data_IF_167272542879
#
_entry.id   IF_167272542879
#
_cell.length_a   1.000
_cell.length_b   1.000
_cell.length_c   1.000
_cell.angle_alpha   90.00
_cell.angle_beta   90.00
_cell.angle_gamma   90.00
#
_symmetry.space_group_name_H-M   'P 1'
#
loop_
_entity.id
_entity.type
_entity.pdbx_description
1 polymer ?
#
# COMPACT_ATOMS: atom_id res chain seq x y z
N UNK A 1 70.33 63.84 -20.66
CA UNK A 1 71.00 63.06 -19.91
C UNK A 1 69.95 62.03 -19.15
N UNK A 2 69.32 61.52 -19.00
CA UNK A 2 68.35 60.67 -18.70
C UNK A 2 69.16 59.38 -17.13
N UNK A 3 68.63 60.01 -16.39
CA UNK A 3 68.48 59.01 -15.11
C UNK A 3 69.06 59.97 -13.97
N UNK A 4 68.52 58.72 -12.55
CA UNK A 4 67.75 59.29 -11.26
C UNK A 4 66.48 60.06 -10.99
N UNK A 5 65.14 59.40 -11.24
CA UNK A 5 63.83 59.78 -10.14
C UNK A 5 63.50 58.34 -10.61
N UNK A 6 64.10 57.20 -9.83
CA UNK A 6 63.41 55.98 -9.83
C UNK A 6 63.75 55.29 -8.49
N UNK A 7 63.80 55.68 -7.40
CA UNK A 7 64.65 54.61 -6.48
C UNK A 7 63.77 55.48 -4.90
N UNK A 8 62.91 55.96 -4.84
CA UNK A 8 61.89 55.84 -3.18
C UNK A 8 60.12 56.06 -3.65
N UNK A 9 60.04 55.12 -4.84
CA UNK A 9 58.63 54.48 -4.63
C UNK A 9 58.38 52.93 -4.53
N UNK A 10 59.27 52.63 -3.95
CA UNK A 10 60.04 50.73 -3.72
C UNK A 10 59.92 50.30 -2.07
N UNK A 11 59.17 50.97 -1.07
CA UNK A 11 59.21 50.63 0.56
C UNK A 11 57.90 51.38 0.98
N UNK A 12 56.90 51.48 0.33
CA UNK A 12 55.34 51.18 0.86
C UNK A 12 54.16 50.91 0.24
N UNK A 13 54.84 49.51 -0.70
CA UNK A 13 53.70 48.88 -1.25
C UNK A 13 53.98 46.96 -0.68
N UNK A 14 54.60 47.13 0.08
CA UNK A 14 54.94 45.61 1.02
C UNK A 14 53.73 45.87 2.50
N UNK A 15 52.78 46.82 2.49
CA UNK A 15 51.62 46.55 3.77
C UNK A 15 51.10 45.00 3.20
N UNK A 16 51.80 43.92 4.07
CA UNK A 16 51.08 42.78 4.10
C UNK A 16 49.67 42.87 3.80
N UNK A 17 49.32 42.10 2.99
CA UNK A 17 48.34 41.53 2.71
C UNK A 17 48.84 39.73 2.22
N UNK A 18 49.09 39.42 3.38
CA UNK A 18 49.22 37.85 3.70
C UNK A 18 47.54 37.77 3.97
N UNK A 19 46.51 37.66 3.05
CA UNK A 19 45.30 36.96 3.48
C UNK A 19 46.35 35.37 3.49
N UNK A 20 46.27 35.10 4.97
CA UNK A 20 46.13 33.82 5.55
C UNK A 20 44.79 33.17 4.87
N UNK A 21 44.86 32.77 3.27
CA UNK A 21 43.90 31.52 3.19
C UNK A 21 44.70 30.60 4.41
N UNK A 22 43.62 30.75 5.32
CA UNK A 22 44.05 29.79 6.41
C UNK A 22 43.66 28.54 5.17
N UNK A 23 44.72 27.60 5.02
CA UNK A 23 44.93 26.71 4.49
C UNK A 23 43.70 25.27 4.30
N UNK A 24 42.77 25.93 3.05
CA UNK A 24 41.69 24.83 3.23
C UNK A 24 42.47 23.04 3.15
N UNK A 25 42.81 22.41 4.21
CA UNK A 25 42.85 21.01 4.13
C UNK A 25 41.56 20.67 3.07
N UNK A 26 42.59 20.00 1.89
CA UNK A 26 41.69 19.59 1.12
C UNK A 26 40.75 18.75 1.23
N UNK A 27 39.72 18.48 2.36
CA UNK A 27 39.33 17.45 3.25
C UNK A 27 38.50 16.75 2.16
N UNK A 28 37.70 15.36 1.91
CA UNK A 28 36.97 14.80 1.00
C UNK A 28 36.14 14.17 1.62
N UNK A 29 35.09 13.93 1.59
CA UNK A 29 33.57 13.37 1.85
C UNK A 29 33.24 12.25 0.51
N UNK A 30 33.11 11.26 1.15
CA UNK A 30 33.40 9.89 0.44
C UNK A 30 31.98 9.20 1.01
N UNK A 31 31.26 8.63 -0.30
CA UNK A 31 29.98 8.29 -0.24
C UNK A 31 29.71 7.24 -0.61
N UNK A 32 29.21 5.75 0.64
CA UNK A 32 29.25 4.66 -0.07
C UNK A 32 27.58 3.93 -0.36
N UNK A 33 27.00 2.95 -1.14
CA UNK A 33 26.27 2.15 -0.82
C UNK A 33 26.82 1.12 -0.66
N UNK A 34 26.60 0.28 0.16
CA UNK A 34 27.53 -0.66 0.65
C UNK A 34 28.95 -0.62 0.44
N UNK A 35 29.82 -1.57 -0.40
CA UNK A 35 30.97 -1.46 -0.47
C UNK A 35 31.38 -0.68 -1.51
N UNK A 36 30.19 -0.04 -2.23
CA UNK A 36 30.42 1.01 -3.80
C UNK A 36 30.60 2.28 -3.21
N UNK A 37 31.88 3.10 -4.00
CA UNK A 37 31.70 4.01 -3.77
C UNK A 37 30.83 5.16 -4.86
N UNK A 38 29.94 5.87 -4.59
CA UNK A 38 28.81 6.47 -5.08
C UNK A 38 28.85 7.77 -5.38
N UNK A 39 29.69 8.71 -4.07
CA UNK A 39 30.48 10.02 -4.69
C UNK A 39 31.18 10.40 -3.55
N UNK A 40 31.76 11.51 -4.15
CA UNK A 40 33.18 11.64 -3.69
C UNK A 40 33.25 13.07 -3.93
N UNK A 41 33.02 14.30 -2.60
CA UNK A 41 33.05 15.71 -2.83
C UNK A 41 34.02 16.38 -1.96
N UNK A 42 34.51 17.75 -2.42
CA UNK A 42 35.56 18.42 -1.10
C UNK A 42 34.46 19.32 0.01
N UNK A 43 34.90 19.15 0.76
CA UNK A 43 34.22 20.20 1.93
C UNK A 43 34.46 21.68 1.81
N UNK A 44 33.73 22.64 1.51
CA UNK A 44 34.53 24.07 1.41
C UNK A 44 33.47 24.67 2.64
N UNK A 45 34.68 25.54 3.21
CA UNK A 45 34.27 26.37 4.31
C UNK A 45 33.42 25.38 5.60
N UNK A 46 34.19 24.39 5.83
CA UNK A 46 33.54 24.04 6.99
C UNK A 46 32.21 23.40 6.82
N UNK A 47 31.70 23.15 5.52
CA UNK A 47 30.15 22.78 5.18
C UNK A 47 30.29 21.96 4.01
N UNK A 48 29.15 20.69 3.96
CA UNK A 48 29.32 19.94 3.47
C UNK A 48 27.77 19.77 2.64
N UNK A 49 27.23 20.20 1.28
CA UNK A 49 25.94 19.57 0.82
C UNK A 49 26.29 18.34 0.57
N UNK A 50 25.16 17.58 1.02
CA UNK A 50 24.99 15.71 1.34
C UNK A 50 24.12 15.75 -0.68
N UNK A 51 24.70 14.80 -1.22
CA UNK A 51 23.93 14.40 -2.23
C UNK A 51 22.54 13.99 -2.33
N UNK A 52 21.82 14.15 -2.57
CA UNK A 52 20.13 13.58 -3.04
C UNK A 52 19.91 12.46 -3.09
N UNK A 53 18.88 12.10 -2.46
CA UNK A 53 18.21 10.79 -2.30
C UNK A 53 18.42 9.53 -3.42
N UNK A 54 19.20 8.41 -3.29
CA UNK A 54 19.15 8.12 -4.20
C UNK A 54 18.87 6.25 -3.73
N UNK A 55 18.86 5.43 -5.59
CA UNK A 55 18.03 3.98 -5.38
C UNK A 55 19.07 3.45 -4.22
N UNK A 56 18.61 2.72 -3.47
CA UNK A 56 19.78 1.82 -2.53
C UNK A 56 18.85 -0.15 -3.08
N UNK A 57 18.08 -0.12 -4.11
CA UNK A 57 17.65 -1.36 -4.70
C UNK A 57 16.25 -1.64 -3.95
N UNK A 58 16.07 -2.56 -2.71
CA UNK A 58 14.90 -3.24 -1.86
C UNK A 58 14.11 -2.29 -1.48
N UNK A 59 15.63 -1.49 -0.29
CA UNK A 59 15.08 -0.84 0.63
C UNK A 59 14.83 0.73 0.45
N UNK A 60 13.99 1.70 0.62
CA UNK A 60 14.20 2.95 1.21
C UNK A 60 15.05 3.43 2.04
N UNK A 61 15.95 4.55 0.96
CA UNK A 61 16.56 5.43 1.35
C UNK A 61 16.28 6.16 2.38
N UNK A 62 17.21 6.47 3.56
CA UNK A 62 16.53 7.15 4.49
C UNK A 62 16.87 9.04 4.37
N UNK A 63 18.58 8.58 4.69
CA UNK A 63 19.48 9.42 4.61
C UNK A 63 20.84 9.11 4.90
N UNK A 64 22.20 9.64 4.95
CA UNK A 64 23.26 9.25 4.79
C UNK A 64 23.86 8.72 6.54
N UNK A 65 24.24 8.25 6.58
CA UNK A 65 25.23 7.96 7.82
C UNK A 65 26.38 8.68 7.78
N UNK A 66 26.90 9.26 8.78
CA UNK A 66 28.42 9.53 9.13
C UNK A 66 28.66 8.54 10.46
N UNK A 67 30.07 8.14 10.82
CA UNK A 67 30.61 7.64 11.69
C UNK A 67 31.81 9.08 12.06
N UNK A 68 31.72 9.53 13.15
CA UNK A 68 32.94 10.32 13.95
C UNK A 68 33.56 9.59 15.31
N UNK A 69 34.51 9.08 15.12
CA UNK A 69 34.50 8.01 16.57
C UNK A 69 33.92 7.21 16.76
N UNK A 70 32.92 7.13 17.89
CA UNK A 70 32.21 6.21 18.38
C UNK A 70 30.87 6.29 18.05
N UNK A 71 30.38 8.00 17.60
CA UNK A 71 29.15 8.41 17.39
C UNK A 71 28.79 7.95 15.78
N UNK A 72 27.70 7.87 15.82
CA UNK A 72 26.63 7.41 14.17
C UNK A 72 25.69 8.34 14.37
N UNK A 73 26.03 9.60 13.31
CA UNK A 73 24.22 10.49 13.31
C UNK A 73 24.28 10.11 11.47
N UNK A 74 22.88 10.21 11.51
CA UNK A 74 21.92 10.39 10.53
C UNK A 74 21.38 11.86 9.73
N UNK A 75 21.83 12.15 8.49
CA UNK A 75 21.54 13.01 8.05
C UNK A 75 20.73 12.97 6.86
N UNK A 76 19.65 14.01 6.72
CA UNK A 76 18.76 13.96 5.57
C UNK A 76 19.91 14.14 4.32
N UNK A 77 19.17 13.72 3.15
CA UNK A 77 19.33 13.79 1.74
C UNK A 77 19.37 15.28 1.39
N UNK A 78 20.16 16.06 0.95
CA UNK A 78 20.07 17.18 0.22
C UNK A 78 20.28 18.39 1.14
N UNK A 79 20.49 18.29 2.35
CA UNK A 79 20.84 18.68 3.45
C UNK A 79 22.26 19.73 3.58
N UNK A 80 22.50 20.48 4.02
CA UNK A 80 24.11 21.31 4.19
C UNK A 80 24.40 21.19 5.84
N UNK A 81 25.85 20.54 6.23
CA UNK A 81 25.59 20.33 7.34
C UNK A 81 27.27 20.99 7.75
N UNK A 82 26.99 20.99 8.87
CA UNK A 82 28.63 22.03 9.14
C UNK A 82 29.72 20.34 9.62
N UNK A 83 30.78 20.68 9.42
CA UNK A 83 31.78 19.62 9.48
C UNK A 83 33.10 19.86 10.49
N UNK A 84 32.87 19.42 11.34
CA UNK A 84 33.72 19.60 12.38
C UNK A 84 35.24 19.38 11.87
N UNK A 85 36.41 20.23 12.10
CA UNK A 85 37.85 20.18 11.55
C UNK A 85 38.52 18.82 11.92
N UNK A 86 39.14 18.16 11.04
CA UNK A 86 39.98 17.21 11.09
C UNK A 86 39.21 16.23 10.03
N UNK A 87 39.91 14.88 9.77
CA UNK A 87 39.94 13.64 8.83
C UNK A 87 39.30 13.62 7.54
N UNK A 88 39.29 12.64 6.74
CA UNK A 88 38.47 12.43 5.62
C UNK A 88 37.20 11.65 6.05
N UNK A 89 35.91 12.22 5.37
CA UNK A 89 34.60 12.00 6.25
C UNK A 89 34.09 10.78 5.47
N UNK A 90 33.45 9.73 5.66
CA UNK A 90 32.56 8.59 4.99
C UNK A 90 31.15 8.27 5.57
N UNK A 91 30.56 8.57 4.51
CA UNK A 91 29.10 8.40 4.65
C UNK A 91 28.26 7.48 4.01
N UNK A 92 27.49 6.60 4.81
CA UNK A 92 26.96 5.49 4.19
C UNK A 92 25.43 5.45 3.90
N UNK A 93 24.71 5.10 2.84
CA UNK A 93 23.83 5.43 2.56
C UNK A 93 22.75 4.46 3.83
N UNK A 94 21.79 4.51 4.74
CA UNK A 94 21.23 4.27 5.39
C UNK A 94 19.80 4.12 4.43
N UNK A 95 19.51 2.54 4.76
CA UNK A 95 18.22 1.93 4.30
C UNK A 95 17.40 1.13 5.19
N UNK A 96 15.92 1.66 5.41
CA UNK A 96 15.08 0.60 5.62
C UNK A 96 14.29 -0.36 4.66
N UNK A 97 13.58 -1.79 5.17
CA UNK A 97 12.95 -2.45 4.16
C UNK A 97 11.87 -2.13 4.84
N UNK A 98 10.94 -1.39 4.00
CA UNK A 98 9.41 -0.77 3.86
C UNK A 98 8.81 -1.48 2.95
N UNK A 99 7.87 -2.22 3.24
CA UNK A 99 6.76 -2.89 1.99
C UNK A 99 5.60 -3.05 2.74
N UNK A 100 4.36 -2.69 1.77
CA UNK A 100 2.98 -3.10 1.90
C UNK A 100 2.69 -4.60 2.02
N UNK A 101 2.06 -5.40 2.22
CA UNK A 101 1.79 -6.83 2.09
C UNK A 101 0.88 -7.08 1.20
N UNK A 102 1.10 -7.99 0.54
CA UNK A 102 0.01 -8.63 -0.62
C UNK A 102 -1.43 -8.86 0.26
N UNK A 103 -1.98 -8.08 -0.49
CA UNK A 103 -4.14 -8.85 -0.25
C UNK A 103 -4.24 -7.41 0.70
N UNK A 104 -5.24 -8.01 1.90
CA UNK A 104 -5.91 -7.74 3.06
C UNK A 104 -6.36 -8.94 3.99
N UNK A 105 -6.51 -8.31 5.41
CA UNK A 105 -7.70 -9.12 5.79
C UNK A 105 -9.16 -8.71 6.43
N UNK A 106 -10.13 -9.25 6.01
CA UNK A 106 -11.56 -8.98 6.74
C UNK A 106 -11.69 -8.95 7.89
N UNK A 107 -12.31 -8.31 8.90
CA UNK A 107 -12.54 -8.65 10.37
C UNK A 107 -13.89 -9.41 9.96
N UNK A 108 -13.42 -10.16 10.93
CA UNK A 108 -14.66 -11.43 10.89
C UNK A 108 -15.68 -11.29 12.54
N UNK A 109 -15.59 -10.23 12.89
CA UNK A 109 -16.04 -9.47 14.56
C UNK A 109 -16.58 -8.40 14.15
N UNK A 110 -18.09 -8.55 14.08
CA UNK A 110 -19.09 -7.23 13.75
C UNK A 110 -19.13 -6.77 11.67
N UNK A 111 -18.59 -5.35 12.04
CA UNK A 111 -19.28 -4.67 10.77
C UNK A 111 -18.25 -5.19 9.33
N UNK A 112 -18.70 -5.26 8.78
CA UNK A 112 -17.99 -5.41 7.30
C UNK A 112 -16.28 -4.59 7.19
N UNK A 113 -15.98 -4.62 7.26
CA UNK A 113 -13.94 -3.88 7.19
C UNK A 113 -13.28 -4.45 6.87
N UNK A 114 -11.55 -3.58 5.96
CA UNK A 114 -10.36 -4.41 5.59
C UNK A 114 -9.21 -3.78 6.40
N UNK A 115 -8.43 -4.48 7.06
CA UNK A 115 -7.49 -4.81 7.40
C UNK A 115 -5.92 -4.45 6.18
N UNK A 116 -4.83 -3.69 5.97
CA UNK A 116 -3.90 -4.05 5.32
C UNK A 116 -3.15 -3.69 6.19
N UNK A 117 -1.68 -4.64 6.22
CA UNK A 117 -0.61 -4.52 6.62
C UNK A 117 0.73 -4.05 6.28
N UNK A 118 1.68 -3.59 6.86
CA UNK A 118 2.75 -3.72 6.12
C UNK A 118 3.85 -4.09 7.30
N UNK A 119 5.28 -3.97 6.52
CA UNK A 119 6.49 -4.69 7.40
C UNK A 119 7.48 -3.56 7.55
N UNK A 120 8.56 -3.78 8.46
CA UNK A 120 9.56 -3.15 8.10
C UNK A 120 10.42 -4.30 8.75
N UNK A 121 11.79 -3.63 8.12
CA UNK A 121 13.16 -4.86 8.45
C UNK A 121 13.22 -4.53 9.83
N UNK A 122 13.34 -5.54 11.05
CA UNK A 122 13.40 -5.65 12.15
C UNK A 122 14.69 -4.86 12.57
N UNK A 123 16.16 -5.65 11.88
CA UNK A 123 16.88 -4.90 12.39
C UNK A 123 17.62 -3.78 11.60
N UNK A 124 16.94 -2.80 10.88
CA UNK A 124 16.99 -1.41 10.20
C UNK A 124 16.27 -1.30 10.66
N UNK A 125 15.14 -1.35 11.31
CA UNK A 125 14.60 -0.34 12.27
C UNK A 125 15.15 0.12 13.38
N UNK A 126 15.48 -1.04 14.46
CA UNK A 126 16.27 -1.19 15.65
C UNK A 126 17.67 0.02 15.50
N UNK A 127 18.37 -0.44 14.27
CA UNK A 127 19.58 0.52 13.88
C UNK A 127 18.87 2.26 13.50
N UNK A 128 17.75 2.04 13.03
CA UNK A 128 16.93 3.44 12.78
C UNK A 128 16.77 4.24 14.42
N UNK A 129 16.12 3.21 14.99
CA UNK A 129 15.59 3.45 16.38
C UNK A 129 17.01 4.06 17.33
N UNK A 130 18.08 3.75 17.21
CA UNK A 130 19.77 3.58 17.39
C UNK A 130 20.05 5.07 16.97
N UNK A 131 19.27 5.17 16.20
CA UNK A 131 19.99 6.85 15.40
C UNK A 131 18.59 8.07 15.64
N UNK A 132 18.21 7.84 15.82
CA UNK A 132 17.31 9.02 15.67
C UNK A 132 15.97 8.94 17.07
N UNK A 133 16.44 7.81 17.55
CA UNK A 133 15.24 7.60 19.06
C UNK A 133 13.56 7.26 18.06
N UNK A 134 13.13 6.32 19.34
CA UNK A 134 11.77 6.23 18.95
C UNK A 134 10.68 7.04 18.50
N UNK A 135 10.39 8.25 19.47
CA UNK A 135 9.79 9.18 19.51
C UNK A 135 9.84 9.88 18.00
N UNK A 136 10.90 9.96 17.26
CA UNK A 136 11.22 10.63 16.17
C UNK A 136 11.00 10.32 14.70
N UNK A 137 10.33 8.46 14.80
CA UNK A 137 9.46 7.46 14.06
C UNK A 137 8.27 7.79 14.33
N UNK A 138 7.38 7.35 13.13
CA UNK A 138 5.91 7.84 13.06
C UNK A 138 5.39 6.62 11.60
N UNK A 139 4.91 5.54 11.84
CA UNK A 139 4.25 4.89 10.48
C UNK A 139 2.76 4.37 10.64
N UNK A 140 2.53 3.94 9.54
CA UNK A 140 1.06 3.50 9.45
C UNK A 140 0.46 3.39 7.71
N UNK A 141 -0.46 3.58 7.67
CA UNK A 141 -1.13 2.65 6.57
C UNK A 141 -2.02 4.73 5.75
N UNK A 142 -1.57 4.46 4.49
CA UNK A 142 -2.89 4.96 3.46
C UNK A 142 -3.48 4.33 3.31
N UNK A 143 -5.18 4.60 3.14
CA UNK A 143 -5.90 3.81 2.84
C UNK A 143 -6.90 4.38 2.09
N UNK A 144 -7.55 4.50 0.68
CA UNK A 144 -8.57 4.78 -0.14
C UNK A 144 -9.11 3.79 -0.90
N UNK A 145 -10.51 4.33 -1.64
CA UNK A 145 -11.63 3.87 -2.80
C UNK A 145 -10.54 3.52 -3.65
N UNK A 146 -10.51 2.45 -4.49
CA UNK A 146 -9.53 2.24 -5.77
C UNK A 146 -9.69 3.48 -6.51
N UNK A 147 -11.09 3.31 -6.83
CA UNK A 147 -11.31 4.37 -8.34
C UNK A 147 -11.22 5.39 -8.19
N UNK A 148 -11.33 6.24 -6.74
CA UNK A 148 -10.61 7.73 -6.31
C UNK A 148 -9.19 7.75 -6.41
N UNK A 149 -8.56 6.58 -6.49
CA UNK A 149 -7.16 6.70 -5.73
C UNK A 149 -6.63 6.26 -7.66
N UNK A 150 -7.71 6.04 -8.36
CA UNK A 150 -6.99 5.05 -9.81
C UNK A 150 -6.05 6.37 -10.76
N UNK A 151 -4.77 5.84 -11.17
CA UNK A 151 -3.99 6.97 -11.84
C UNK A 151 -3.36 7.99 -11.22
N UNK A 152 -3.61 8.21 -9.62
CA UNK A 152 -3.04 8.97 -8.56
C UNK A 152 -2.12 8.04 -7.96
N UNK A 153 -0.54 8.95 -7.74
CA UNK A 153 0.55 8.40 -6.35
C UNK A 153 -0.71 8.48 -4.95
N UNK A 154 -0.59 7.56 -4.05
CA UNK A 154 -0.94 7.68 -2.96
C UNK A 154 -0.12 7.86 -1.76
N UNK A 155 -0.48 9.52 -1.57
CA UNK A 155 0.75 10.23 -0.28
C UNK A 155 -0.33 10.60 0.70
N UNK A 156 0.30 11.26 1.71
CA UNK A 156 -0.13 12.43 3.01
C UNK A 156 -0.58 13.19 2.06
N UNK A 157 -0.09 14.18 1.35
CA UNK A 157 -0.30 14.73 0.31
C UNK A 157 -1.41 14.86 -0.70
N UNK A 158 -1.85 13.85 -1.14
CA UNK A 158 -2.88 13.69 -2.13
C UNK A 158 -4.20 13.92 -1.94
N UNK A 159 -4.61 14.51 -3.14
CA UNK A 159 -6.35 14.95 -2.40
C UNK A 159 -6.80 13.49 -3.14
N UNK A 160 -7.18 12.63 -2.44
CA UNK A 160 -7.95 11.59 -2.91
C UNK A 160 -9.44 11.67 -1.78
N UNK A 161 -10.74 11.96 -2.53
CA UNK A 161 -11.84 11.52 -1.65
C UNK A 161 -11.79 10.28 -0.92
N UNK A 162 -11.98 10.18 0.40
CA UNK A 162 -12.37 9.11 1.29
C UNK A 162 -10.96 8.42 1.49
N UNK A 163 -10.04 9.00 1.26
CA UNK A 163 -8.60 8.61 1.87
C UNK A 163 -8.25 8.78 3.64
N UNK A 164 -7.77 7.56 3.61
CA UNK A 164 -7.72 7.87 5.62
C UNK A 164 -6.26 7.43 5.75
N UNK A 165 -5.97 8.17 6.30
CA UNK A 165 -4.27 7.89 7.55
C UNK A 165 -5.21 7.46 8.49
N UNK A 166 -3.85 6.35 8.70
CA UNK A 166 -4.02 5.10 9.60
C UNK A 166 -2.95 4.85 10.57
N UNK A 167 -2.14 5.96 11.35
CA UNK A 167 -1.31 5.44 12.21
C UNK A 167 -1.02 3.93 12.96
N UNK A 168 -0.29 3.73 13.16
CA UNK A 168 -0.23 2.03 13.56
C UNK A 168 -0.30 2.30 15.00
N UNK A 169 -1.31 1.29 15.60
CA UNK A 169 -1.78 1.08 16.71
C UNK A 169 -0.76 0.23 17.45
N UNK A 170 -0.66 -1.07 16.41
CA UNK A 170 -0.03 -2.41 16.74
C UNK A 170 0.91 -2.66 15.97
N UNK A 171 2.17 -2.82 16.61
CA UNK A 171 3.87 -3.11 16.59
C UNK A 171 3.57 -3.87 17.07
N UNK A 172 4.17 -5.87 16.11
CA UNK A 172 4.32 -7.05 16.52
C UNK A 172 5.74 -7.40 15.75
N UNK A 173 6.32 -8.58 16.55
CA UNK A 173 7.66 -9.13 16.16
C UNK A 173 7.06 -10.41 15.61
N UNK A 174 8.03 -10.96 13.80
CA UNK A 174 7.58 -12.06 13.86
C UNK A 174 8.71 -12.82 13.43
N UNK A 175 8.75 -14.20 13.53
CA UNK A 175 9.99 -15.30 13.83
C UNK A 175 10.60 -14.93 12.83
N UNK A 176 10.14 -14.45 11.42
CA UNK A 176 10.80 -13.73 10.44
C UNK A 176 11.90 -12.78 10.28
N UNK A 177 11.77 -11.86 11.59
CA UNK A 177 12.29 -10.74 11.99
C UNK A 177 12.21 -9.80 11.07
N UNK A 178 10.83 -9.21 11.13
CA UNK A 178 9.93 -8.21 10.06
C UNK A 178 8.95 -7.40 11.81
N UNK A 179 8.74 -6.45 11.84
CA UNK A 179 7.76 -5.75 12.22
C UNK A 179 6.70 -5.22 11.44
N UNK A 180 5.52 -5.96 11.91
CA UNK A 180 4.37 -5.82 11.33
C UNK A 180 3.50 -4.82 11.64
N UNK A 181 2.72 -3.67 11.11
CA UNK A 181 1.68 -3.42 11.63
C UNK A 181 0.52 -3.16 10.37
N UNK A 182 -0.41 -2.45 10.73
CA UNK A 182 -1.31 -2.54 10.26
C UNK A 182 -2.37 -1.08 10.21
N UNK A 183 -3.01 -0.83 9.27
CA UNK A 183 -4.45 -0.18 9.47
C UNK A 183 -5.70 -0.48 9.06
N UNK A 184 -6.90 -0.03 9.21
CA UNK A 184 -8.54 -0.36 8.81
C UNK A 184 -8.49 0.30 8.59
N UNK A 185 -9.62 0.41 7.17
CA UNK A 185 -10.89 1.03 7.03
C UNK A 185 -11.90 1.28 8.25
N UNK A 186 -12.93 2.12 8.17
CA UNK A 186 -13.76 2.15 9.26
C UNK A 186 -14.97 1.27 8.48
N UNK A 187 -15.93 1.00 9.03
CA UNK A 187 -17.44 0.18 8.84
C UNK A 187 -17.54 0.73 7.09
N UNK A 188 -17.38 -0.57 6.63
CA UNK A 188 -18.04 -0.81 5.16
C UNK A 188 -19.60 -1.10 4.67
N UNK A 189 -20.34 -0.07 3.86
CA UNK A 189 -21.92 -0.92 3.99
C UNK A 189 -21.65 -1.75 3.43
N UNK A 190 -22.84 -2.25 3.78
CA UNK A 190 -23.20 -3.50 2.92
C UNK A 190 -23.25 -3.84 1.05
N UNK A 191 -23.45 -1.79 0.77
CA UNK A 191 -23.76 -2.02 -0.74
C UNK A 191 -22.39 -1.69 -1.33
N UNK A 192 -21.22 -1.32 -0.32
CA UNK A 192 -20.18 -0.94 -0.72
C UNK A 192 -18.76 -2.12 -0.95
N UNK A 193 -19.76 -3.40 -0.43
CA UNK A 193 -19.36 -4.51 0.15
C UNK A 193 -18.18 -5.49 -1.15
N UNK A 194 -18.48 -4.99 -2.50
CA UNK A 194 -17.45 -5.58 -4.11
C UNK A 194 -16.75 -3.87 -4.47
N UNK A 195 -17.04 -2.90 -3.77
CA UNK A 195 -15.86 -1.78 -3.58
C UNK A 195 -14.29 -2.11 -3.69
N UNK A 196 -13.53 -1.56 -4.20
CA UNK A 196 -12.37 -2.11 -4.35
C UNK A 196 -11.44 -0.95 -3.28
N UNK A 197 -10.82 -1.47 -2.31
CA UNK A 197 -10.00 -0.77 -1.39
C UNK A 197 -8.34 -0.88 -1.42
N UNK A 198 -7.54 0.36 -1.91
CA UNK A 198 -6.44 0.52 -2.02
C UNK A 198 -5.79 0.56 -0.62
N UNK A 199 -4.61 0.25 -0.23
CA UNK A 199 -3.51 0.79 0.24
C UNK A 199 -2.32 0.96 -0.16
N UNK A 200 -1.35 1.92 0.39
CA UNK A 200 0.23 1.87 0.68
C UNK A 200 0.60 2.41 2.15
N UNK A 201 1.80 2.14 3.01
CA UNK A 201 2.89 1.98 4.11
C UNK A 201 3.11 2.77 3.68
N UNK A 202 3.32 3.73 4.99
CA UNK A 202 4.87 4.63 4.94
C UNK A 202 5.78 4.88 6.10
N UNK A 203 6.20 5.51 6.62
CA UNK A 203 7.55 5.80 7.71
C UNK A 203 7.87 7.10 7.48
N UNK A 204 7.40 8.05 8.68
CA UNK A 204 7.87 8.92 8.72
C UNK A 204 8.78 9.57 9.41
N UNK A 205 10.31 10.26 9.46
CA UNK A 205 11.31 9.81 10.21
C UNK A 205 11.75 11.64 10.51
N UNK A 206 12.20 12.02 11.38
CA UNK A 206 12.58 13.27 11.60
C UNK A 206 13.84 13.41 12.20
N UNK A 207 14.97 13.85 11.05
CA UNK A 207 15.91 14.11 11.18
C UNK A 207 16.63 15.33 11.35
N UNK A 208 17.10 15.54 12.29
CA UNK A 208 17.03 17.03 12.92
C UNK A 208 16.03 18.31 12.48
N UNK A 209 15.09 17.68 13.13
CA UNK A 209 13.50 18.47 13.25
C UNK A 209 12.74 18.47 11.85
N UNK A 210 13.22 17.77 11.10
CA UNK A 210 12.91 17.91 9.48
C UNK A 210 12.17 16.38 9.71
N UNK A 211 11.13 16.67 9.30
CA UNK A 211 9.79 15.27 8.87
C UNK A 211 9.99 14.98 7.24
N UNK A 212 11.06 13.23 7.04
CA UNK A 212 11.03 12.81 5.73
C UNK A 212 10.19 11.95 5.70
N UNK A 213 8.81 11.78 4.99
CA UNK A 213 8.16 10.78 4.65
C UNK A 213 8.70 9.66 4.15
N UNK A 214 8.49 8.05 4.07
CA UNK A 214 9.22 6.90 2.96
C UNK A 214 7.72 6.39 2.87
N UNK A 215 7.16 6.03 1.42
CA UNK A 215 6.76 5.49 0.99
C UNK A 215 6.82 4.30 0.29
N UNK A 216 6.15 2.90 0.64
CA UNK A 216 6.52 1.60 0.37
C UNK A 216 6.09 1.59 -1.31
N UNK A 217 6.69 0.54 -2.12
CA UNK A 217 6.27 0.14 -3.16
C UNK A 217 4.71 -0.06 -3.52
N UNK A 218 3.99 -0.11 -4.30
CA UNK A 218 2.58 0.42 -4.81
C UNK A 218 2.29 -0.22 -6.07
N UNK A 219 1.43 -1.48 -5.85
CA UNK A 219 0.83 -1.79 -7.15
C UNK A 219 -0.44 -2.23 -6.73
N UNK A 220 -1.61 -1.73 -7.31
CA UNK A 220 -3.06 -2.52 -7.42
C UNK A 220 -3.74 -3.81 -7.01
N UNK A 221 -2.89 -4.96 -8.29
CA UNK A 221 -2.69 -6.25 -8.26
C UNK A 221 -2.43 -6.66 -6.89
N UNK A 222 -1.46 -6.24 -6.40
CA UNK A 222 -0.86 -6.69 -4.98
C UNK A 222 -1.63 -6.31 -3.95
N UNK A 223 -2.09 -5.11 -3.46
CA UNK A 223 -2.51 -4.06 -2.64
C UNK A 223 -3.69 -3.54 -2.96
N UNK A 224 -4.77 -4.31 -3.70
CA UNK A 224 -5.86 -3.39 -3.49
C UNK A 224 -6.90 -5.05 -3.47
N UNK A 225 -8.05 -4.95 -2.45
CA UNK A 225 -9.01 -5.90 -2.12
C UNK A 225 -10.41 -5.02 -1.98
N UNK A 226 -11.74 -5.44 -2.59
CA UNK A 226 -12.82 -5.80 -1.59
C UNK A 226 -12.90 -6.48 -0.58
N UNK A 227 -14.26 -6.33 0.59
CA UNK A 227 -14.69 -6.94 1.47
C UNK A 227 -15.16 -8.71 0.89
N UNK A 228 -15.96 -8.55 -0.16
CA UNK A 228 -16.33 -9.82 -0.69
C UNK A 228 -15.19 -10.83 -1.25
N UNK A 229 -14.13 -10.03 -2.04
CA UNK A 229 -13.24 -10.76 -2.73
C UNK A 229 -12.26 -11.38 -1.33
N UNK A 230 -12.17 -11.00 -0.31
CA UNK A 230 -11.29 -11.71 0.80
C UNK A 230 -12.39 -12.24 1.70
N UNK A 231 -13.90 -12.28 2.31
CA UNK A 231 -14.19 -13.10 2.30
C UNK A 231 -14.49 -14.42 1.86
N UNK A 232 -14.37 -14.33 0.25
CA UNK A 232 -15.12 -15.57 -0.16
C UNK A 232 -13.61 -16.15 0.10
N UNK A 233 -12.10 -15.39 -0.59
CA UNK A 233 -11.09 -16.68 -0.41
C UNK A 233 -10.91 -16.99 1.48
N UNK A 234 -11.40 -16.24 2.26
CA UNK A 234 -11.24 -16.72 3.87
C UNK A 234 -12.49 -17.94 3.50
N UNK A 235 -13.55 -17.90 3.19
CA UNK A 235 -14.58 -18.21 3.21
C UNK A 235 -14.59 -19.53 2.74
N UNK A 236 -13.85 -20.61 1.55
CA UNK A 236 -12.90 -21.50 0.79
C UNK A 236 -11.51 -21.59 1.39
N UNK A 237 -11.29 -21.04 2.25
CA UNK A 237 -9.64 -21.60 2.83
C UNK A 237 -10.09 -22.47 3.89
N UNK A 238 -9.90 -23.82 3.41
CA UNK A 238 -10.16 -25.35 3.85
C UNK A 238 -9.28 -26.22 3.51
N UNK A 239 -9.34 -27.62 4.44
CA UNK A 239 -8.09 -28.11 4.57
C UNK A 239 -9.21 -29.73 4.45
N UNK A 240 -9.24 -30.92 4.00
CA UNK A 240 -9.79 -32.42 4.13
C UNK A 240 -9.30 -32.81 5.63
N UNK A 241 -8.07 -32.30 6.25
CA UNK A 241 -6.96 -33.11 7.03
C UNK A 241 -7.14 -32.13 8.15
N UNK A 242 -7.36 -32.22 9.65
CA UNK A 242 -7.00 -30.93 10.62
C UNK A 242 -5.73 -31.24 10.66
N UNK A 243 -5.07 -30.25 10.78
CA UNK A 243 -3.24 -29.34 11.58
C UNK A 243 -3.54 -28.42 12.39
N UNK A 244 -2.43 -27.51 12.90
CA UNK A 244 -2.42 -26.41 13.42
C UNK A 244 -2.69 -25.38 12.96
N UNK A 245 -3.11 -25.18 12.00
CA UNK A 245 -3.88 -24.13 11.37
C UNK A 245 -4.94 -24.42 11.12
N UNK A 246 -5.66 -25.55 10.38
CA UNK A 246 -6.91 -26.31 10.74
C UNK A 246 -6.77 -27.22 11.38
N UNK A 247 -7.93 -26.36 12.50
CA UNK A 247 -7.97 -27.35 13.80
C UNK A 247 -9.46 -27.18 13.89
N UNK A 248 -10.40 -26.35 13.05
CA UNK A 248 -12.43 -26.55 13.43
C UNK A 248 -12.61 -27.29 12.41
N UNK A 249 -12.99 -27.98 12.85
CA UNK A 249 -14.13 -29.13 12.17
C UNK A 249 -15.68 -27.92 11.71
N UNK A 250 -15.74 -27.91 10.35
CA UNK A 250 -17.06 -27.17 9.64
C UNK A 250 -18.24 -28.76 9.54
N UNK A 251 -19.63 -28.03 9.14
CA UNK A 251 -20.59 -28.76 9.21
C UNK A 251 -20.43 -29.30 7.80
N UNK A 252 -19.57 -29.15 6.65
CA UNK A 252 -19.11 -29.81 5.79
C UNK A 252 -18.09 -30.88 5.86
N UNK A 253 -18.09 -31.11 6.99
CA UNK A 253 -16.70 -31.91 7.13
C UNK A 253 -15.49 -32.17 6.87
N UNK A 254 -15.04 -30.87 6.27
CA UNK A 254 -14.17 -30.60 6.29
C UNK A 254 -13.02 -29.52 7.39
N UNK A 255 -12.10 -29.06 7.39
CA UNK A 255 -11.45 -28.04 8.35
C UNK A 255 -10.80 -26.52 8.02
N UNK A 256 -11.45 -25.95 9.01
CA UNK A 256 -11.17 -24.07 8.74
C UNK A 256 -10.58 -23.96 9.77
N UNK A 257 -9.61 -22.54 9.74
CA UNK A 257 -9.07 -21.75 10.32
C UNK A 257 -9.68 -20.99 11.70
N UNK A 258 -11.07 -21.13 10.74
CA UNK A 258 -12.30 -20.10 11.25
C UNK A 258 -13.31 -20.90 12.32
N UNK A 259 -14.09 -20.23 12.94
CA UNK A 259 -15.00 -20.57 13.94
C UNK A 259 -16.02 -20.54 12.90
N UNK A 260 -17.30 -21.54 14.14
CA UNK A 260 -18.74 -21.87 12.72
C UNK A 260 -19.57 -20.29 13.12
N UNK A 261 -19.05 -19.57 13.91
CA UNK A 261 -19.15 -18.02 13.97
C UNK A 261 -19.10 -16.82 12.94
N UNK A 262 -17.74 -16.80 12.87
CA UNK A 262 -16.71 -16.22 11.91
C UNK A 262 -16.88 -16.56 10.22
N UNK A 263 -17.36 -18.58 10.57
CA UNK A 263 -17.60 -18.68 8.73
C UNK A 263 -18.95 -18.02 8.63
N UNK A 264 -20.00 -18.11 9.35
CA UNK A 264 -21.35 -17.82 9.37
C UNK A 264 -20.83 -16.14 8.75
N UNK A 265 -20.48 -15.26 9.59
CA UNK A 265 -20.07 -13.93 9.47
C UNK A 265 -19.68 -13.62 7.61
N UNK A 266 -18.67 -14.60 7.32
CA UNK A 266 -18.34 -14.34 6.11
C UNK A 266 -19.27 -14.93 5.25
N UNK A 267 -19.84 -16.02 5.54
CA UNK A 267 -21.36 -16.43 4.64
C UNK A 267 -22.05 -14.99 4.41
N UNK A 268 -22.60 -14.80 5.15
CA UNK A 268 -23.40 -13.37 5.41
C UNK A 268 -23.04 -12.48 4.61
N UNK A 269 -21.74 -12.29 4.71
CA UNK A 269 -21.08 -11.14 3.25
C UNK A 269 -21.57 -11.69 1.85
N UNK A 270 -21.03 -13.02 1.47
CA UNK A 270 -21.64 -13.34 0.38
C UNK A 270 -23.06 -13.63 -0.20
N UNK A 271 -23.81 -14.15 0.46
CA UNK A 271 -25.77 -14.06 0.71
C UNK A 271 -25.95 -12.81 0.63
N UNK A 272 -25.01 -11.21 0.56
CA UNK A 272 -25.45 -10.19 0.52
C UNK A 272 -25.04 -9.92 -0.90
N UNK A 273 -24.40 -10.78 -1.36
CA UNK A 273 -24.04 -10.52 -3.27
C UNK A 273 -24.87 -11.42 -3.67
N UNK A 274 -24.77 -10.89 -5.33
CA UNK A 274 -25.81 -11.27 -6.24
C UNK A 274 -24.81 -11.45 -7.78
N UNK A 275 -24.22 -12.41 -7.46
CA UNK A 275 -23.15 -12.73 -9.20
C UNK A 275 -23.62 -13.00 -10.37
N UNK A 276 -23.47 -12.48 -11.67
CA UNK A 276 -24.25 -13.23 -12.32
C UNK A 276 -23.30 -12.93 -13.70
N UNK A 277 -23.08 -14.30 -14.15
CA UNK A 277 -21.85 -14.32 -14.95
C UNK A 277 -21.90 -14.11 -16.61
N UNK A 278 -20.75 -13.80 -17.25
CA UNK A 278 -21.25 -13.42 -18.58
C UNK A 278 -21.44 -15.09 -19.61
N UNK A 279 -22.73 -14.85 -20.28
CA UNK A 279 -23.30 -15.32 -21.31
C UNK A 279 -22.27 -16.23 -22.04
N UNK A 280 -21.40 -17.27 -21.95
CA UNK A 280 -20.55 -18.06 -23.27
C UNK A 280 -21.36 -19.55 -23.20
N UNK A 281 -22.24 -19.36 -23.67
CA UNK A 281 -23.15 -21.12 -23.73
C UNK A 281 -24.17 -20.85 -22.54
N UNK A 282 -24.89 -22.33 -22.36
CA UNK A 282 -26.18 -22.46 -22.17
C UNK A 282 -25.70 -22.64 -20.54
N UNK A 283 -24.35 -22.46 -19.66
CA UNK A 283 -24.27 -22.75 -18.87
C UNK A 283 -24.00 -21.52 -17.59
N UNK A 284 -24.58 -20.92 -16.52
CA UNK A 284 -23.83 -19.78 -15.71
C UNK A 284 -22.58 -20.94 -15.00
N UNK A 285 -21.47 -20.55 -15.15
CA UNK A 285 -20.20 -21.19 -14.55
C UNK A 285 -20.39 -20.35 -13.33
N UNK A 286 -20.49 -20.36 -12.23
CA UNK A 286 -19.84 -19.61 -11.00
C UNK A 286 -18.46 -18.61 -11.06
N UNK A 287 -17.67 -18.73 -12.05
CA UNK A 287 -16.49 -17.97 -12.51
C UNK A 287 -16.88 -16.61 -13.01
N UNK A 288 -16.40 -16.09 -11.79
CA UNK A 288 -16.04 -14.50 -12.06
C UNK A 288 -14.83 -13.95 -12.26
N UNK A 289 -14.27 -13.17 -13.19
CA UNK A 289 -13.13 -12.19 -13.36
C UNK A 289 -13.27 -10.74 -13.91
N UNK A 290 -12.36 -10.47 -13.14
CA UNK A 290 -11.98 -8.78 -12.77
C UNK A 290 -11.31 -8.12 -12.94
N UNK A 291 -10.42 -7.31 -14.20
CA UNK A 291 -9.31 -6.35 -14.23
C UNK A 291 -8.42 -7.59 -14.17
N UNK A 292 -8.26 -8.69 -14.71
CA UNK A 292 -7.08 -10.00 -14.85
C UNK A 292 -7.48 -10.49 -13.54
N UNK A 293 -8.10 -10.47 -12.89
CA UNK A 293 -8.03 -11.50 -11.77
C UNK A 293 -9.73 -12.63 -11.78
N UNK A 294 -9.48 -13.84 -12.16
CA UNK A 294 -10.12 -14.85 -12.08
C UNK A 294 -10.67 -15.10 -10.42
N UNK A 295 -11.68 -14.63 -9.83
CA UNK A 295 -12.39 -15.19 -8.98
C UNK A 295 -12.52 -16.71 -9.17
N UNK A 296 -11.83 -17.50 -8.70
CA UNK A 296 -12.19 -19.16 -8.11
C UNK A 296 -14.03 -19.09 -7.95
N UNK A 297 -14.90 -19.48 -8.92
CA UNK A 297 -15.87 -19.81 -8.33
C UNK A 297 -15.63 -20.69 -7.21
N UNK A 298 -16.72 -20.62 -6.53
CA UNK A 298 -16.82 -20.83 -5.10
C UNK A 298 -16.66 -22.03 -5.03
N UNK A 299 -16.02 -23.09 -4.45
CA UNK A 299 -16.25 -24.84 -4.61
C UNK A 299 -17.38 -25.35 -3.68
N UNK A 300 -18.38 -25.51 -5.00
CA UNK A 300 -19.38 -26.13 -4.87
C UNK A 300 -19.81 -26.76 -3.81
N UNK A 301 -18.81 -27.51 -3.27
CA UNK A 301 -18.80 -27.93 -1.74
C UNK A 301 -19.07 -27.37 -0.46
N UNK A 302 -18.55 -26.18 -0.32
CA UNK A 302 -18.62 -25.18 0.40
C UNK A 302 -19.27 -24.34 0.70
N UNK A 303 -19.46 -23.81 -0.12
CA UNK A 303 -20.66 -22.66 -0.65
C UNK A 303 -21.45 -22.63 -1.48
N UNK A 304 -22.94 -22.97 -1.27
CA UNK A 304 -23.58 -22.76 -2.59
C UNK A 304 -24.83 -21.14 -2.31
N UNK A 305 -24.62 -20.19 -3.20
CA UNK A 305 -25.27 -19.14 -3.59
C UNK A 305 -26.91 -19.58 -2.79
N UNK A 306 -27.34 -18.46 -1.81
CA UNK A 306 -28.81 -18.30 -1.66
C UNK A 306 -29.33 -17.96 -2.75
N UNK A 307 -29.43 -17.57 -3.68
CA UNK A 307 -29.90 -17.28 -5.67
C UNK A 307 -29.57 -18.02 -6.90
N UNK A 308 -30.43 -18.30 -7.56
CA UNK A 308 -30.38 -18.65 -8.77
C UNK A 308 -30.52 -18.07 -9.91
N UNK A 309 -30.23 -17.95 -11.18
CA UNK A 309 -30.74 -17.01 -12.30
C UNK A 309 -31.26 -18.27 -12.87
N UNK A 310 -32.66 -17.95 -12.64
CA UNK A 310 -33.90 -19.00 -13.61
C UNK A 310 -33.63 -18.15 -15.31
N UNK A 311 -33.76 -17.31 -15.70
CA UNK A 311 -34.25 -16.64 -16.85
C UNK A 311 -33.07 -15.74 -17.11
N UNK A 312 -32.53 -15.36 -18.49
CA UNK A 312 -32.01 -14.54 -18.96
C UNK A 312 -32.97 -14.06 -20.11
N UNK A 313 -33.76 -12.74 -20.31
CA UNK A 313 -34.20 -12.15 -21.21
C UNK A 313 -33.51 -11.16 -21.71
N UNK A 314 -33.13 -11.60 -23.41
CA UNK A 314 -32.66 -10.27 -24.23
C UNK A 314 -33.74 -9.45 -25.04
N UNK A 315 -33.47 -8.33 -25.43
CA UNK A 315 -34.03 -7.72 -25.50
C UNK A 315 -33.06 -6.72 -26.58
N UNK A 316 -33.44 -6.37 -28.19
CA UNK A 316 -32.01 -6.31 -28.95
C UNK A 316 -32.87 -4.83 -29.32
N UNK A 317 -32.68 -3.44 -29.61
CA UNK A 317 -33.08 -2.64 -29.37
C UNK A 317 -32.36 -1.60 -30.18
N UNK A 318 -32.33 -2.53 -31.74
CA UNK A 318 -31.06 -2.12 -33.08
C UNK A 318 -29.80 -1.49 -32.43
N UNK A 319 -29.24 -0.44 -31.77
CA UNK A 319 -28.32 -0.01 -31.20
C UNK A 319 -27.20 -0.61 -29.68
N UNK A 320 -28.93 -0.71 -29.12
CA UNK A 320 -28.02 -1.12 -27.87
C UNK A 320 -28.68 -2.90 -27.30
N UNK A 321 -28.48 -3.68 -26.65
CA UNK A 321 -29.29 -4.99 -25.72
C UNK A 321 -29.02 -4.92 -24.47
N UNK A 322 -29.91 -5.20 -24.33
CA UNK A 322 -30.99 -5.21 -23.03
C UNK A 322 -30.78 -6.33 -22.80
N UNK A 323 -29.72 -6.68 -21.47
CA UNK A 323 -30.07 -8.43 -20.93
C UNK A 323 -30.90 -7.87 -19.48
N UNK A 324 -31.71 -8.85 -19.37
CA UNK A 324 -32.30 -8.90 -17.77
C UNK A 324 -31.94 -10.23 -17.16
N UNK A 325 -31.49 -10.12 -16.26
CA UNK A 325 -31.56 -11.38 -15.23
C UNK A 325 -32.18 -11.84 -14.56
N UNK A 326 -33.52 -12.68 -14.30
CA UNK A 326 -34.40 -13.18 -13.42
C UNK A 326 -33.56 -13.87 -12.42
N UNK A 327 -33.22 -13.33 -11.29
CA UNK A 327 -32.42 -13.96 -10.24
C UNK A 327 -33.72 -14.51 -9.07
N UNK A 328 -33.92 -15.81 -8.82
CA UNK A 328 -34.62 -15.89 -7.00
C UNK A 328 -34.08 -16.70 -6.02
N UNK A 329 -34.75 -15.78 -5.00
CA UNK A 329 -34.39 -16.99 -3.81
C UNK A 329 -34.71 -18.22 -3.36
N UNK A 330 -33.41 -18.80 -2.91
CA UNK A 330 -33.93 -20.37 -2.76
C UNK A 330 -34.05 -20.37 -1.20
N UNK A 331 -34.65 -21.43 -1.37
CA UNK A 331 -34.55 -22.15 0.55
C UNK A 331 -34.76 -21.11 1.68
N UNK A 332 -35.83 -19.85 1.11
CA UNK A 332 -36.14 -19.25 2.49
C UNK A 332 -35.08 -17.69 2.03
N UNK A 333 -34.33 -17.51 1.11
CA UNK A 333 -33.47 -16.64 0.96
C UNK A 333 -34.38 -15.25 1.00
N UNK A 334 -34.29 -13.90 1.50
CA UNK A 334 -35.07 -12.69 1.22
C UNK A 334 -34.38 -12.20 0.27
N UNK A 335 -34.65 -11.70 -0.75
CA UNK A 335 -34.57 -11.16 -1.48
C UNK A 335 -34.32 -9.42 -1.10
N UNK A 336 -34.93 -9.30 -0.12
CA UNK A 336 -34.56 -7.95 0.36
C UNK A 336 -33.32 -7.70 0.87
N UNK A 337 -32.48 -8.80 1.23
CA UNK A 337 -31.27 -8.70 1.58
C UNK A 337 -30.18 -8.76 0.49
N UNK A 338 -30.96 -8.68 -0.52
CA UNK A 338 -29.67 -8.03 -1.56
C UNK A 338 -29.18 -6.98 -1.25
N UNK A 339 -27.77 -6.62 -1.28
CA UNK A 339 -27.36 -5.48 -1.22
C UNK A 339 -26.38 -4.60 -2.56
N UNK A 340 -26.13 -5.83 -2.84
CA UNK A 340 -25.03 -5.42 -4.44
C UNK A 340 -24.98 -6.62 -5.51
N UNK A 341 -24.68 -6.31 -7.01
CA UNK A 341 -24.75 -7.00 -7.68
C UNK A 341 -23.18 -7.22 -8.81
N UNK A 342 -23.05 -7.91 -9.17
CA UNK A 342 -21.89 -7.85 -10.55
C UNK A 342 -22.67 -8.97 -11.71
N UNK A 343 -22.67 -7.88 -12.42
CA UNK A 343 -22.79 -8.30 -13.56
C UNK A 343 -21.63 -8.24 -15.12
N UNK A 344 -21.36 -9.13 -15.97
CA UNK A 344 -20.46 -8.94 -16.85
C UNK A 344 -19.21 -8.16 -16.76
N UNK A 345 -18.54 -8.06 -15.71
CA UNK A 345 -17.56 -7.59 -15.12
C UNK A 345 -18.02 -6.31 -14.64
N UNK A 346 -18.96 -5.58 -14.57
CA UNK A 346 -19.55 -4.50 -14.03
C UNK A 346 -20.05 -4.59 -12.77
N UNK A 347 -19.81 -3.41 -11.80
CA UNK A 347 -20.54 -3.13 -10.35
C UNK A 347 -21.85 -2.29 -10.62
N UNK A 348 -22.86 -2.64 -9.95
CA UNK A 348 -23.55 -2.03 -9.98
C UNK A 348 -24.72 -1.65 -8.01
N UNK A 349 -24.21 -0.57 -7.38
CA UNK A 349 -25.74 -0.59 -6.69
C UNK A 349 -26.80 -1.17 -7.26
N UNK A 350 -28.22 -1.56 -5.95
CA UNK A 350 -28.75 -1.52 -6.37
C UNK A 350 -29.80 0.21 -6.98
N UNK A 351 -29.85 0.53 -8.05
CA UNK A 351 -30.12 1.66 -8.41
C UNK A 351 -31.52 1.23 -9.23
N UNK A 352 -32.37 2.27 -9.24
CA UNK A 352 -33.69 2.40 -10.22
C UNK A 352 -33.64 1.35 -11.16
N UNK A 353 -32.84 0.59 -11.69
CA UNK A 353 -33.55 -0.60 -12.71
C UNK A 353 -33.51 -2.00 -12.06
N UNK A 354 -33.42 -1.85 -11.34
CA UNK A 354 -33.63 -3.17 -10.16
C UNK A 354 -35.75 -3.13 -10.19
N UNK A 355 -36.10 -4.04 -10.49
CA UNK A 355 -37.75 -4.26 -10.53
C UNK A 355 -37.92 -5.47 -9.66
N UNK A 356 -38.59 -5.51 -8.46
CA UNK A 356 -38.94 -6.27 -7.54
C UNK A 356 -40.30 -6.88 -7.63
N UNK A 357 -40.08 -8.32 -8.02
CA UNK A 357 -41.76 -8.71 -8.18
C UNK A 357 -41.91 -9.87 -7.49
N UNK A 358 -42.88 -10.29 -7.51
CA UNK A 358 -43.34 -11.06 -6.55
C UNK A 358 -42.75 -12.62 -6.28
N UNK A 359 -42.22 -12.70 -7.60
CA UNK A 359 -41.52 -14.24 -8.11
C UNK A 359 -40.09 -14.10 -8.45
N UNK A 360 -39.22 -13.08 -7.82
CA UNK A 360 -37.83 -12.58 -8.23
C UNK A 360 -37.30 -11.28 -8.37
N UNK A 361 -36.44 -11.03 -8.38
CA UNK A 361 -35.30 -9.92 -8.43
C UNK A 361 -35.27 -9.92 -9.90
N UNK A 362 -35.48 -8.73 -10.85
CA UNK A 362 -35.40 -8.77 -11.98
C UNK A 362 -34.03 -7.98 -12.45
N UNK A 363 -32.83 -7.87 -12.69
CA UNK A 363 -31.82 -7.33 -13.26
C UNK A 363 -31.83 -6.81 -14.46
N UNK A 364 -31.59 -5.17 -14.95
CA UNK A 364 -31.28 -5.70 -15.83
C UNK A 364 -30.14 -4.64 -16.91
N UNK A 365 -29.34 -4.68 -17.56
CA UNK A 365 -27.83 -4.23 -17.83
C UNK A 365 -28.30 -4.00 -19.39
N UNK A 366 -28.59 -2.91 -19.68
CA UNK A 366 -27.89 -2.07 -20.99
C UNK A 366 -26.80 -2.51 -21.41
N UNK A 367 -26.44 -2.86 -22.67
CA UNK A 367 -25.47 -3.03 -22.89
C UNK A 367 -25.14 -2.16 -24.01
N UNK A 368 -24.36 -0.84 -24.21
CA UNK A 368 -24.63 0.34 -25.32
C UNK A 368 -23.65 -0.91 -26.09
N UNK A 369 -23.52 -0.74 -27.33
CA UNK A 369 -22.75 -1.31 -28.47
C UNK A 369 -21.94 -0.31 -28.85
N UNK A 370 -20.72 -0.11 -28.26
CA UNK A 370 -19.94 1.46 -28.67
C UNK A 370 -19.55 1.42 -30.40
N UNK A 371 -19.74 2.87 -31.01
CA UNK A 371 -19.33 2.98 -31.95
C UNK A 371 -17.95 3.50 -31.81
#
# INVERSE_FOLDING_TARGET
MKRFFALFAMLVGLTLLFAISAGAEDRTATFYSGNTLVDSQPVTNDTLTLPSAMNIGEKKFVGWTCVNGNSKTLYAADSTISVPRGGDLRFEAFGIELRTLTGAAVSTDGNAALRFDGILGFDDYAALVALVGESNISYGVLIAPYNKASGKTITHTASIEGLLVREAQDFFYTTARYCVFGGRTDSIADAAILEKYTARVFLTVKIDSTPITLYANYDAVNHSRSVHAVSAAAFEDRSSYSNSVYDKKTEAGCYSRFTAEQLSLLKTRLDKVVCVGSVTGTEVESKYSMDNFTFLSFHPDHYVSPYEVKEILRQDNGYDSIITYVVVAKEGADHNHVAAYFVEGSYRAPDRATEWKADGIYISVSTATGH
#
